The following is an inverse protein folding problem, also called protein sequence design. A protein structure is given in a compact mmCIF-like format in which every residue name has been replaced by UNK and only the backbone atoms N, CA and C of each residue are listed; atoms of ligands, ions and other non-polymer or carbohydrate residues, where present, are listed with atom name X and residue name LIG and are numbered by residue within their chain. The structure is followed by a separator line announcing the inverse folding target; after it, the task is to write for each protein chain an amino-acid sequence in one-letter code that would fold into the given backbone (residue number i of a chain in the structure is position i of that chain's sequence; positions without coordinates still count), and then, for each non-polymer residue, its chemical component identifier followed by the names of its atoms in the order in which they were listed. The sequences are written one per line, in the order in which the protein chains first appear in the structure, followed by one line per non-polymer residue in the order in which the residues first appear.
data_IF_397928702252
#
_entry.id   IF_397928702252
#
_cell.length_a   1.000
_cell.length_b   1.000
_cell.length_c   1.000
_cell.angle_alpha   90.00
_cell.angle_beta   90.00
_cell.angle_gamma   90.00
#
_symmetry.space_group_name_H-M   'P 1'
#
loop_
_entity.id
_entity.type
_entity.pdbx_description
1 polymer ?
#
# COMPACT_ATOMS: atom_id res chain seq x y z
N UNK A 1 -7.02 3.20 19.49
CA UNK A 1 -7.27 3.32 18.01
C UNK A 1 -8.25 4.30 17.69
N UNK A 2 -9.44 4.85 18.17
CA UNK A 2 -9.98 5.53 17.38
C UNK A 2 -9.49 6.83 17.99
N UNK A 3 -8.86 7.73 18.38
CA UNK A 3 -7.53 8.71 18.82
C UNK A 3 -6.99 8.64 18.12
N UNK A 4 -6.25 7.87 17.36
CA UNK A 4 -4.76 7.23 16.14
C UNK A 4 -5.58 7.87 14.83
N UNK A 5 -7.02 7.06 14.27
CA UNK A 5 -7.54 7.07 13.24
C UNK A 5 -7.84 9.05 13.21
N UNK A 6 -8.51 9.56 14.24
CA UNK A 6 -9.16 11.25 14.02
C UNK A 6 -7.57 12.26 14.08
N UNK A 7 -6.78 11.54 14.79
CA UNK A 7 -4.99 12.34 14.56
C UNK A 7 -4.63 12.57 13.06
N UNK A 8 -4.73 10.86 12.51
CA UNK A 8 -4.51 10.43 11.06
C UNK A 8 -5.36 11.46 10.15
N UNK A 9 -6.54 11.11 10.51
CA UNK A 9 -7.77 12.29 9.22
C UNK A 9 -7.41 13.48 9.16
N UNK A 10 -7.24 14.21 10.18
CA UNK A 10 -6.82 15.55 10.70
C UNK A 10 -5.62 16.02 9.98
N UNK A 11 -4.33 15.08 10.15
CA UNK A 11 -3.09 15.92 9.75
C UNK A 11 -2.56 15.78 8.80
N UNK A 12 -1.44 16.56 8.38
CA UNK A 12 -0.79 16.18 7.41
C UNK A 12 0.56 15.60 7.11
N UNK A 13 1.27 15.31 5.97
CA UNK A 13 2.50 14.53 5.60
C UNK A 13 3.47 15.10 6.79
N UNK A 14 3.52 16.45 7.00
CA UNK A 14 4.66 17.18 7.22
C UNK A 14 4.86 16.84 9.28
N UNK A 15 3.53 17.12 9.70
CA UNK A 15 3.17 16.37 10.71
C UNK A 15 3.69 15.27 11.23
N UNK A 16 3.76 14.14 10.36
CA UNK A 16 3.75 12.75 11.07
C UNK A 16 5.68 12.64 10.56
N UNK A 17 6.45 13.50 9.59
CA UNK A 17 7.30 13.85 9.30
C UNK A 17 8.50 14.34 10.71
N UNK A 18 7.45 15.37 11.42
CA UNK A 18 8.08 16.00 12.82
C UNK A 18 8.01 15.64 13.90
N UNK A 19 6.94 14.01 14.14
CA UNK A 19 6.82 13.70 15.15
C UNK A 19 7.69 12.43 15.29
N UNK A 20 8.40 12.11 13.80
CA UNK A 20 9.25 10.93 13.62
C UNK A 20 10.77 11.30 13.50
N UNK A 21 10.85 13.13 14.01
CA UNK A 21 12.09 13.18 13.52
C UNK A 21 12.90 12.31 14.02
N UNK A 22 14.11 12.18 13.51
CA UNK A 22 15.65 11.44 13.59
C UNK A 22 14.89 9.82 13.26
N UNK A 23 14.08 9.03 13.77
CA UNK A 23 13.70 7.82 13.14
C UNK A 23 14.73 7.44 11.35
N UNK A 24 14.62 6.15 11.14
CA UNK A 24 15.37 5.55 9.86
C UNK A 24 14.06 5.57 8.81
N UNK A 25 14.15 6.10 8.27
CA UNK A 25 13.23 6.29 6.91
C UNK A 25 12.21 4.95 6.47
N UNK A 26 13.15 3.89 7.03
CA UNK A 26 13.02 2.59 6.43
C UNK A 26 12.33 1.61 7.97
N UNK A 27 11.81 2.51 8.92
CA UNK A 27 11.87 2.26 10.34
C UNK A 27 10.14 1.91 10.45
N UNK A 28 9.68 0.72 10.94
CA UNK A 28 8.41 0.13 10.97
C UNK A 28 6.91 1.25 11.24
N UNK A 29 7.69 1.33 12.59
CA UNK A 29 6.63 2.19 13.04
C UNK A 29 6.10 3.85 12.36
N UNK A 30 7.03 4.82 11.55
CA UNK A 30 7.02 5.87 11.42
C UNK A 30 6.21 5.21 9.81
N UNK A 31 6.36 4.58 9.24
CA UNK A 31 6.09 3.98 7.80
C UNK A 31 4.36 3.45 7.99
N UNK A 32 3.85 2.44 8.96
CA UNK A 32 3.15 1.82 9.51
C UNK A 32 1.82 3.49 9.67
N UNK A 33 2.14 4.36 9.93
CA UNK A 33 1.58 5.46 10.71
C UNK A 33 1.24 6.22 8.97
N UNK A 34 2.44 6.44 8.22
CA UNK A 34 1.99 6.70 7.13
C UNK A 34 1.32 6.37 6.22
N UNK A 35 1.18 5.06 6.16
CA UNK A 35 0.22 4.16 5.36
C UNK A 35 -1.10 4.16 6.10
N UNK A 36 -1.19 4.30 7.50
CA UNK A 36 -2.43 4.61 8.33
C UNK A 36 -2.85 5.82 7.97
N UNK A 37 -2.19 7.17 7.74
CA UNK A 37 -2.73 8.58 7.45
C UNK A 37 -3.29 8.05 5.63
N UNK A 38 -2.40 7.75 5.01
CA UNK A 38 -2.97 7.36 3.29
C UNK A 38 -4.09 7.08 3.15
N UNK A 39 -4.42 5.95 3.78
CA UNK A 39 -6.26 4.93 3.92
C UNK A 39 -7.25 5.82 4.61
N UNK A 40 -6.69 6.43 5.43
CA UNK A 40 -7.85 7.38 6.59
C UNK A 40 -8.05 7.76 6.01
N UNK A 41 -7.08 8.90 5.25
CA UNK A 41 -7.53 10.29 4.09
C UNK A 41 -8.16 10.72 3.22
N UNK A 42 -8.06 9.22 2.67
CA UNK A 42 -8.46 8.99 1.55
C UNK A 42 -9.49 7.73 1.23
N UNK A 43 -10.43 7.25 2.07
CA UNK A 43 -11.29 5.80 2.46
C UNK A 43 -11.73 5.80 1.16
N UNK A 44 -12.18 6.15 0.22
CA UNK A 44 -12.81 6.03 -0.73
C UNK A 44 -12.26 6.03 -2.04
N UNK A 45 -11.09 6.37 -2.28
CA UNK A 45 -9.86 6.75 -3.73
C UNK A 45 -8.73 6.10 -3.61
N UNK A 46 -8.62 5.09 -4.05
CA UNK A 46 -7.92 4.15 -4.19
C UNK A 46 -6.16 5.17 -4.88
N UNK A 47 -6.82 5.72 -5.71
CA UNK A 47 -4.87 6.80 -6.29
C UNK A 47 -4.95 7.73 -5.31
N UNK A 48 -5.86 8.22 -5.24
CA UNK A 48 -5.24 9.32 -3.42
C UNK A 48 -4.49 8.84 -2.58
N UNK A 49 -5.11 7.42 -2.36
CA UNK A 49 -4.51 6.97 -1.22
C UNK A 49 -3.01 6.10 -1.46
N UNK A 50 -3.10 5.83 -2.51
CA UNK A 50 -1.28 5.41 -2.74
C UNK A 50 -0.61 6.23 -3.01
N UNK A 51 -1.29 7.31 -4.14
CA UNK A 51 -0.69 8.74 -4.06
C UNK A 51 0.21 9.53 -3.19
N UNK A 52 -1.10 10.01 -2.41
CA UNK A 52 -0.65 10.43 -1.49
C UNK A 52 0.30 9.97 -0.09
N UNK A 53 0.18 8.47 -0.06
CA UNK A 53 1.57 7.49 0.84
C UNK A 53 2.40 8.08 0.11
N UNK A 54 2.67 7.73 -0.79
CA UNK A 54 4.10 7.48 -1.53
C UNK A 54 4.58 8.81 -1.83
N UNK A 55 3.84 9.93 -2.14
CA UNK A 55 4.74 11.20 -2.33
C UNK A 55 5.07 11.97 -0.77
N UNK A 56 4.21 11.06 0.45
CA UNK A 56 4.91 11.54 1.36
C UNK A 56 6.26 11.42 1.91
N UNK A 57 6.68 10.30 1.39
CA UNK A 57 8.28 9.89 1.22
C UNK A 57 8.22 8.79 2.16
N UNK A 58 9.93 8.65 3.11
CA UNK A 58 9.92 7.52 3.76
C UNK A 58 10.17 6.27 2.97
N UNK A 59 9.90 5.06 3.55
CA UNK A 59 9.93 4.13 2.09
C UNK A 59 8.70 3.80 1.34
N UNK A 60 8.73 4.17 -0.14
CA UNK A 60 7.36 4.76 -0.61
C UNK A 60 7.30 3.22 -1.51
N UNK A 61 8.01 2.77 -2.01
CA UNK A 61 7.97 1.17 -2.64
C UNK A 61 7.13 0.62 -1.36
N UNK A 62 7.73 0.12 -0.24
CA UNK A 62 6.92 -0.83 0.36
C UNK A 62 5.83 0.01 1.08
N UNK A 63 5.64 0.76 1.17
CA UNK A 63 4.19 1.76 1.87
C UNK A 63 3.05 2.02 0.66
N UNK A 64 3.30 2.21 -0.71
CA UNK A 64 2.70 1.77 -1.59
C UNK A 64 2.04 0.60 -1.95
N UNK A 65 2.99 -0.59 -2.02
CA UNK A 65 2.73 -1.68 -1.76
C UNK A 65 1.45 -2.18 -0.83
N UNK A 66 1.99 -1.91 0.55
CA UNK A 66 1.17 -1.58 1.99
C UNK A 66 -0.22 -1.45 1.70
N UNK A 67 -0.58 -0.06 0.80
CA UNK A 67 -1.58 0.59 0.99
C UNK A 67 -2.78 -0.29 -0.42
N UNK A 68 -2.16 -0.25 -1.21
CA UNK A 68 -2.51 -1.56 -2.25
C UNK A 68 -2.88 -2.67 -2.06
N UNK A 69 -2.09 -3.72 -1.12
CA UNK A 69 -2.75 -4.93 -0.43
C UNK A 69 -3.95 -4.86 0.50
N UNK A 70 -3.47 -3.84 1.23
CA UNK A 70 -4.51 -3.53 2.21
C UNK A 70 -6.15 -2.93 1.88
N UNK A 71 -5.90 -2.26 0.58
CA UNK A 71 -7.13 -2.32 -0.01
C UNK A 71 -7.80 -3.12 -0.80
N UNK A 72 -6.97 -4.16 -1.42
CA UNK A 72 -7.17 -5.28 -2.03
C UNK A 72 -8.00 -5.96 -1.02
N UNK A 73 -7.57 -6.12 0.41
CA UNK A 73 -8.67 -7.00 1.05
C UNK A 73 -9.97 -6.30 1.76
N UNK A 74 -10.00 -5.15 1.08
CA UNK A 74 -11.25 -4.76 1.11
C UNK A 74 -12.51 -5.38 -0.07
N UNK A 75 -11.82 -6.03 -0.55
CA UNK A 75 -12.71 -6.37 -2.05
C UNK A 75 -13.34 -4.87 -3.06
N UNK A 76 -12.72 -4.14 -2.38
CA UNK A 76 -13.47 -2.85 -3.80
C UNK A 76 -12.53 -2.49 -4.70
N UNK A 77 -12.57 -1.98 -6.00
CA UNK A 77 -12.06 -2.48 -7.35
C UNK A 77 -11.01 -1.11 -6.97
N UNK A 78 -9.93 -1.46 -7.91
CA UNK A 78 -8.79 -1.32 -8.44
C UNK A 78 -8.70 -0.03 -9.72
N UNK A 79 -8.86 1.24 -9.55
CA UNK A 79 -8.79 1.46 -11.20
C UNK A 79 -7.80 1.11 -12.00
N UNK A 80 -8.30 0.65 -13.43
CA UNK A 80 -7.64 -0.19 -14.68
C UNK A 80 -6.49 0.86 -14.74
N UNK A 81 -6.53 2.09 -14.62
CA UNK A 81 -5.41 2.39 -14.79
C UNK A 81 -3.99 2.09 -14.05
N UNK A 82 -3.85 1.74 -13.02
CA UNK A 82 -3.43 1.36 -12.56
C UNK A 82 -2.72 -0.19 -12.61
N UNK A 83 -3.50 -1.33 -13.40
CA UNK A 83 -3.23 -2.50 -13.83
C UNK A 83 -3.65 -2.96 -15.18
N UNK A 84 -4.40 -1.95 -16.38
CA UNK A 84 -3.58 -2.08 -17.78
C UNK A 84 -2.75 -2.50 -18.37
N UNK A 85 -1.65 -1.94 -17.66
CA UNK A 85 -0.43 -1.62 -18.18
C UNK A 85 0.12 -2.99 -18.23
N UNK A 86 0.21 -3.95 -17.10
CA UNK A 86 0.53 -5.19 -16.14
C UNK A 86 0.04 -6.38 -17.74
N UNK A 87 -0.95 -6.11 -18.53
CA UNK A 87 -1.80 -7.53 -18.86
C UNK A 87 -1.49 -8.56 -18.57
N UNK A 88 -2.32 -8.67 -16.53
CA UNK A 88 -2.36 -9.48 -16.26
C UNK A 88 -1.26 -10.22 -16.08
N UNK A 89 -0.33 -9.99 -16.26
CA UNK A 89 0.92 -10.15 -15.84
C UNK A 89 2.22 -9.99 -14.47
N UNK A 90 2.69 -11.05 -13.67
CA UNK A 90 3.69 -10.18 -12.97
C UNK A 90 5.11 -10.80 -13.06
N UNK A 91 5.78 -9.66 -13.11
CA UNK A 91 7.19 -10.27 -12.65
C UNK A 91 7.82 -10.77 -11.65
N UNK A 92 8.63 -11.61 -11.60
CA UNK A 92 9.14 -12.23 -10.25
C UNK A 92 10.84 -12.96 -10.66
N UNK A 93 11.60 -12.48 -9.44
CA UNK A 93 12.75 -13.05 -9.47
C UNK A 93 13.18 -14.48 -9.03
N UNK A 94 11.81 -15.53 -8.91
CA UNK A 94 11.77 -16.68 -8.84
C UNK A 94 11.92 -17.26 -9.97
N UNK A 95 13.20 -18.74 -9.96
CA UNK A 95 13.38 -19.53 -10.82
C UNK A 95 12.53 -20.45 -11.42
N UNK A 96 12.33 -20.65 -12.42
CA UNK A 96 11.36 -21.09 -13.51
C UNK A 96 10.13 -20.06 -13.33
N UNK A 97 9.77 -18.82 -12.71
CA UNK A 97 8.76 -18.11 -12.89
C UNK A 97 8.95 -16.31 -12.97
N UNK A 98 9.82 -16.59 -13.87
CA UNK A 98 10.11 -14.89 -14.08
C UNK A 98 8.91 -14.18 -14.98
N UNK A 99 8.07 -14.89 -15.26
CA UNK A 99 6.89 -13.92 -15.66
C UNK A 99 6.02 -15.44 -14.90
N UNK A 100 4.79 -14.60 -14.55
CA UNK A 100 3.39 -15.37 -13.88
C UNK A 100 2.26 -14.47 -14.41
N UNK A 101 0.75 -15.39 -14.47
CA UNK A 101 -0.11 -14.84 -15.01
C UNK A 101 -0.77 -14.37 -13.68
N UNK A 102 -1.23 -13.10 -13.43
CA UNK A 102 -1.98 -12.69 -12.45
C UNK A 102 -2.76 -13.96 -11.71
N UNK A 103 -3.77 -14.48 -12.65
CA UNK A 103 -4.82 -15.32 -12.09
C UNK A 103 -4.28 -16.85 -11.31
N UNK A 104 -3.04 -17.14 -12.31
CA UNK A 104 -2.66 -18.16 -12.29
C UNK A 104 -1.81 -17.85 -10.69
N UNK A 105 -1.60 -17.23 -10.63
CA UNK A 105 -0.80 -16.57 -9.18
C UNK A 105 -1.65 -16.61 -7.74
N UNK A 106 -2.77 -16.44 -8.26
CA UNK A 106 -4.02 -16.08 -7.73
C UNK A 106 -4.71 -17.70 -7.02
N UNK A 107 -4.88 -18.39 -7.88
CA UNK A 107 -5.65 -19.91 -7.79
C UNK A 107 -4.99 -20.13 -6.84
N UNK A 108 -3.26 -21.13 -7.52
CA UNK A 108 -2.58 -21.45 -6.52
C UNK A 108 -2.31 -20.89 -4.88
N UNK A 109 -2.23 -19.72 -4.59
CA UNK A 109 -2.27 -19.00 -3.42
C UNK A 109 -3.38 -19.71 -2.64
N UNK A 110 -4.73 -19.33 -3.24
CA UNK A 110 -5.93 -19.39 -2.80
C UNK A 110 -5.79 -21.33 -2.84
N UNK A 111 -5.13 -22.32 -3.13
CA UNK A 111 -5.26 -23.41 -3.33
C UNK A 111 -3.95 -24.12 -2.04
N UNK A 112 -3.28 -22.67 -1.22
CA UNK A 112 -2.30 -23.07 -0.42
C UNK A 112 -3.58 -22.58 0.86
N UNK A 113 -4.37 -22.22 0.92
CA UNK A 113 -5.17 -21.58 2.03
C UNK A 113 -5.58 -22.62 2.87
N UNK A 114 -5.76 -22.93 4.27
CA UNK A 114 -6.31 -24.34 4.69
C UNK A 114 -7.35 -23.89 5.07
#
# INVERSE_FOLDING_TARGET
IALGLAFAKDTDASRLHMKFDGMSPVHTVNNLALVTWGLTRNPDDFSAAIGDTVSAGWDTDCNGATVGGLWGLTGRPIPSCWVDGWNGRVETSLSGYSVIQLDELVERTVALSI
#
